data_IF_334421880983
#
_entry.id   IF_334421880983
#
_cell.length_a   1.000
_cell.length_b   1.000
_cell.length_c   1.000
_cell.angle_alpha   90.00
_cell.angle_beta   90.00
_cell.angle_gamma   90.00
#
_symmetry.space_group_name_H-M   'P 1'
#
loop_
_entity.id
_entity.type
_entity.pdbx_description
1 polymer ?
#
# COMPACT_ATOMS: atom_id res chain seq x y z
N UNK A 1 -6.93 19.10 -19.38
CA UNK A 1 -7.84 19.08 -18.09
C UNK A 1 -7.78 17.71 -17.71
N UNK A 2 -8.13 16.70 -18.67
CA UNK A 2 -7.57 15.52 -18.18
C UNK A 2 -6.31 15.05 -17.47
N UNK A 3 -5.33 15.79 -17.82
CA UNK A 3 -4.15 15.18 -17.96
C UNK A 3 -3.36 15.46 -16.29
N UNK A 4 -3.98 16.96 -16.10
CA UNK A 4 -3.72 17.60 -14.66
C UNK A 4 -4.45 16.51 -13.77
N UNK A 5 -5.70 16.55 -13.97
CA UNK A 5 -6.41 15.80 -12.71
C UNK A 5 -5.38 14.27 -12.77
N UNK A 6 -4.94 13.57 -13.62
CA UNK A 6 -4.69 12.06 -13.59
C UNK A 6 -3.16 12.39 -12.78
N UNK A 7 -2.24 13.19 -13.34
CA UNK A 7 -1.40 13.65 -12.71
C UNK A 7 -1.54 13.70 -10.67
N UNK A 8 -2.68 14.60 -10.79
CA UNK A 8 -2.52 14.67 -9.34
C UNK A 8 -3.44 14.07 -8.57
N UNK A 9 -4.10 12.97 -8.94
CA UNK A 9 -4.27 11.78 -8.23
C UNK A 9 -3.59 10.41 -8.40
N UNK A 10 -2.38 10.75 -9.61
CA UNK A 10 -0.92 9.55 -9.47
C UNK A 10 -0.35 10.25 -8.08
N UNK A 11 -0.26 11.53 -7.89
CA UNK A 11 1.03 11.85 -6.62
C UNK A 11 -0.15 11.09 -5.28
N UNK A 12 -1.29 11.71 -5.66
CA UNK A 12 -2.09 11.23 -4.19
C UNK A 12 -1.80 9.67 -3.99
N UNK A 13 -2.14 8.68 -5.24
CA UNK A 13 -1.73 7.33 -4.99
C UNK A 13 -0.21 7.18 -4.52
N UNK A 14 0.75 7.88 -5.06
CA UNK A 14 1.90 7.18 -4.46
C UNK A 14 2.12 7.90 -3.19
N UNK A 15 2.07 9.31 -2.53
CA UNK A 15 1.77 9.33 -1.29
C UNK A 15 1.22 8.19 -0.32
N UNK A 16 0.18 7.40 -0.83
CA UNK A 16 -0.61 6.82 0.01
C UNK A 16 -0.21 5.67 -0.05
N UNK A 17 0.34 4.69 -1.17
CA UNK A 17 1.76 4.17 -1.40
C UNK A 17 2.72 3.69 -0.48
N UNK A 18 3.39 5.19 -0.41
CA UNK A 18 4.17 5.42 0.78
C UNK A 18 4.05 4.84 2.31
N UNK A 19 2.98 5.38 2.73
CA UNK A 19 2.55 5.11 3.60
C UNK A 19 2.13 3.43 3.94
N UNK A 20 1.46 3.43 2.89
CA UNK A 20 1.23 1.81 3.43
C UNK A 20 2.22 1.16 3.48
N UNK A 21 3.12 1.49 2.57
CA UNK A 21 4.35 0.89 2.71
C UNK A 21 5.46 0.76 4.55
N UNK A 22 5.35 1.88 4.74
CA UNK A 22 5.61 2.54 5.96
C UNK A 22 4.65 1.52 7.22
N UNK A 23 3.51 0.97 6.66
CA UNK A 23 2.77 0.21 8.02
C UNK A 23 3.09 -0.76 7.55
N UNK A 24 3.27 -1.61 6.27
CA UNK A 24 3.57 -2.84 6.26
C UNK A 24 5.14 -3.16 7.02
N UNK A 25 5.87 -2.07 6.75
CA UNK A 25 7.25 -2.08 7.43
C UNK A 25 7.23 -2.15 8.57
N UNK A 26 6.85 -1.62 9.06
CA UNK A 26 6.25 -1.40 10.66
C UNK A 26 5.29 -3.15 11.32
N UNK A 27 4.45 -3.30 10.81
CA UNK A 27 3.71 -4.73 11.16
C UNK A 27 4.65 -5.61 10.89
N UNK A 28 5.56 -6.20 9.96
CA UNK A 28 6.21 -7.19 9.65
C UNK A 28 7.18 -6.86 11.28
N UNK A 29 7.90 -5.80 11.42
CA UNK A 29 8.81 -5.71 12.79
C UNK A 29 7.88 -6.29 13.73
N UNK A 30 6.55 -5.79 14.27
CA UNK A 30 5.70 -6.26 15.30
C UNK A 30 5.94 -7.97 14.96
N UNK A 31 5.13 -8.40 13.96
CA UNK A 31 5.29 -10.02 14.09
C UNK A 31 6.80 -10.54 14.24
N UNK A 32 7.67 -10.02 14.10
CA UNK A 32 8.87 -10.60 14.49
C UNK A 32 9.58 -10.42 15.85
N UNK A 33 8.87 -9.27 16.24
CA UNK A 33 8.97 -9.03 17.60
C UNK A 33 8.19 -9.82 18.86
N UNK A 34 6.73 -9.68 18.40
CA UNK A 34 6.12 -10.50 18.90
C UNK A 34 6.33 -12.32 18.96
N UNK A 35 7.09 -12.91 17.75
CA UNK A 35 7.37 -14.28 17.18
C UNK A 35 8.80 -14.47 18.29
N UNK A 36 9.57 -13.94 18.53
CA UNK A 36 10.98 -13.46 19.47
C UNK A 36 10.44 -14.08 21.04
N UNK A 37 9.01 -12.75 21.17
CA UNK A 37 8.96 -13.20 22.50
C UNK A 37 7.70 -14.36 22.86
N UNK A 38 7.62 -15.50 21.52
CA UNK A 38 6.74 -16.12 21.95
C UNK A 38 5.24 -15.69 22.22
N UNK A 39 5.01 -14.70 21.63
CA UNK A 39 3.07 -14.27 21.37
C UNK A 39 2.54 -15.10 20.51
N UNK A 40 1.49 -14.51 20.72
CA UNK A 40 0.37 -15.19 19.32
C UNK A 40 0.65 -13.56 18.60
N UNK A 41 0.56 -14.15 17.23
CA UNK A 41 0.92 -13.51 15.82
C UNK A 41 -0.38 -13.63 14.85
N UNK A 42 -1.59 -14.26 14.95
CA UNK A 42 -2.30 -14.07 14.37
C UNK A 42 -2.75 -12.90 14.25
N UNK A 43 -3.62 -12.09 15.34
CA UNK A 43 -4.04 -11.16 14.71
C UNK A 43 -3.00 -10.36 13.83
N UNK A 44 -1.93 -10.31 14.44
CA UNK A 44 -0.78 -9.28 13.12
C UNK A 44 -0.72 -9.41 11.79
N UNK A 45 -0.43 -10.80 11.61
CA UNK A 45 -0.45 -11.68 10.24
C UNK A 45 -2.07 -11.36 9.48
N UNK A 46 -2.72 -10.91 10.27
CA UNK A 46 -4.47 -10.89 9.36
C UNK A 46 -4.63 -9.52 9.21
N UNK A 47 -3.89 -8.52 9.89
CA UNK A 47 -3.51 -7.26 9.78
C UNK A 47 -2.94 -6.74 8.29
N UNK A 48 -1.42 -7.91 8.24
CA UNK A 48 -0.56 -7.77 7.22
C UNK A 48 -1.18 -7.53 6.01
N UNK A 49 -2.23 -9.24 5.90
CA UNK A 49 -3.06 -9.03 4.89
C UNK A 49 -3.59 -8.16 4.87
N UNK A 50 -4.50 -7.39 5.36
CA UNK A 50 -5.23 -6.74 4.90
C UNK A 50 -4.16 -5.04 3.94
N UNK A 51 -3.47 -4.91 4.89
CA UNK A 51 -2.43 -3.73 4.12
C UNK A 51 -1.77 -4.25 3.20
N UNK A 52 -1.68 -5.37 2.65
CA UNK A 52 -0.97 -6.23 1.53
C UNK A 52 -1.67 -5.87 0.28
N UNK A 53 -3.07 -6.14 0.79
CA UNK A 53 -4.70 -6.21 0.13
C UNK A 53 -5.09 -4.59 -0.88
N UNK A 54 -4.52 -3.67 0.16
CA UNK A 54 -4.63 -2.19 0.35
C UNK A 54 -3.54 -1.45 -0.51
N UNK A 55 -2.61 -1.83 -0.53
CA UNK A 55 -1.77 -1.98 -1.57
C UNK A 55 -1.91 -2.24 -2.59
N UNK A 56 -2.25 -3.64 -2.86
CA UNK A 56 -2.72 -4.21 -4.69
C UNK A 56 -3.66 -3.30 -4.83
N UNK A 57 -4.70 -3.25 -4.26
CA UNK A 57 -5.35 -2.10 -4.95
C UNK A 57 -5.17 -0.56 -5.20
N UNK A 58 -4.19 0.05 -4.89
CA UNK A 58 -3.48 1.33 -4.96
C UNK A 58 -2.53 0.77 -5.66
N UNK A 59 -1.96 -0.17 -6.05
CA UNK A 59 -1.09 -0.08 -7.69
C UNK A 59 -1.59 -0.52 -8.74
N UNK A 60 -3.01 -1.17 -8.75
CA UNK A 60 -3.67 -1.40 -9.75
C UNK A 60 -4.17 0.10 -9.81
N UNK A 61 -4.72 0.59 -9.44
CA UNK A 61 -5.31 1.86 -9.17
C UNK A 61 -4.22 3.30 -10.17
N UNK A 62 -3.04 2.69 -9.43
CA UNK A 62 -2.27 3.89 -10.24
C UNK A 62 -1.78 3.48 -11.45
N UNK A 63 -1.51 2.08 -11.80
CA UNK A 63 -1.06 1.68 -13.09
C UNK A 63 -2.08 2.00 -13.80
N UNK A 64 -4.04 1.69 -13.59
CA UNK A 64 -4.33 2.01 -14.55
C UNK A 64 -4.46 3.87 -15.15
N UNK A 65 -3.99 4.64 -13.80
CA UNK A 65 -3.96 6.37 -13.81
C UNK A 65 -2.83 6.38 -15.25
N UNK A 66 -1.53 5.49 -15.02
CA UNK A 66 -0.31 5.57 -15.59
C UNK A 66 -1.01 5.14 -17.13
N UNK A 67 -1.54 4.06 -17.52
CA UNK A 67 -1.80 3.85 -18.91
C UNK A 67 -2.84 4.44 -19.48
N UNK A 68 -3.76 5.52 -18.46
CA UNK A 68 -4.89 6.75 -19.42
C UNK A 68 -3.70 7.78 -19.70
N UNK A 69 -2.94 7.92 -18.73
CA UNK A 69 -1.94 8.99 -19.61
C UNK A 69 -1.31 9.26 -20.48
N UNK A 70 -0.96 8.03 -20.82
CA UNK A 70 -0.07 7.20 -21.83
C UNK A 70 -0.73 7.65 -22.96
N UNK A 71 -2.13 7.23 -23.23
CA UNK A 71 -3.00 7.75 -24.08
C UNK A 71 -3.29 9.12 -24.53
N UNK A 72 -2.80 10.17 -23.98
CA UNK A 72 -3.12 11.38 -23.86
C UNK A 72 -2.08 11.75 -25.11
#
# INVERSE_FOLDING_TARGET
MDQIRLQHDLEQLDEQLAVVQRQIDRQHQLIWDLDQAKQDTAEAWSLLTELETAQALHTTHRNQIIEALKRL
#
